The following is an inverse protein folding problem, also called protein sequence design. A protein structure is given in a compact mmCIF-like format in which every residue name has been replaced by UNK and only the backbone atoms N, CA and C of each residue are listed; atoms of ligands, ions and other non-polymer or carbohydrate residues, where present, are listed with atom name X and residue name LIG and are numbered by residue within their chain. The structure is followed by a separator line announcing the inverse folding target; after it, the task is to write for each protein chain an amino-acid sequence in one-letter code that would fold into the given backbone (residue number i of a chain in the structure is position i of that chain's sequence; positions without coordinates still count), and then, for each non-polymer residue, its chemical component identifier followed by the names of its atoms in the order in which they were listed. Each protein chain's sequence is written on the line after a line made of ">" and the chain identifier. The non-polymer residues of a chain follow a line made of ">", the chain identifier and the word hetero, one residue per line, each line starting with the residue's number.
data_IF_307815870820
#
_entry.id   IF_307815870820
#
_cell.length_a   1.000
_cell.length_b   1.000
_cell.length_c   1.000
_cell.angle_alpha   90.00
_cell.angle_beta   90.00
_cell.angle_gamma   90.00
#
_symmetry.space_group_name_H-M   'P 1'
#
loop_
_entity.id
_entity.type
_entity.pdbx_description
1 polymer ?
#
# COMPACT_ATOMS: atom_id res chain seq x y z
N UNK A 1 7.67 3.83 -25.70
CA UNK A 1 8.58 2.81 -25.86
C UNK A 1 10.01 2.69 -25.26
N UNK A 2 10.44 3.57 -26.56
CA UNK A 2 12.15 3.95 -26.10
C UNK A 2 12.37 4.20 -24.79
N UNK A 3 11.29 5.39 -23.81
CA UNK A 3 11.77 5.64 -22.30
C UNK A 3 11.75 4.19 -21.71
N UNK A 4 11.20 3.41 -21.91
CA UNK A 4 10.74 2.26 -21.02
C UNK A 4 12.11 1.02 -21.52
N UNK A 5 12.85 1.20 -22.99
CA UNK A 5 13.74 0.64 -23.09
C UNK A 5 15.47 1.22 -22.08
N UNK A 6 15.33 2.43 -22.30
CA UNK A 6 16.42 2.98 -21.22
C UNK A 6 16.30 2.49 -19.86
N UNK A 7 15.13 2.49 -19.17
CA UNK A 7 14.93 2.34 -17.66
C UNK A 7 15.26 0.83 -17.91
N UNK A 8 14.46 -0.39 -18.93
CA UNK A 8 15.33 -1.57 -18.51
C UNK A 8 17.13 -1.75 -18.55
N UNK A 9 17.69 -0.87 -19.39
CA UNK A 9 19.09 -0.61 -19.78
C UNK A 9 19.78 -0.31 -18.64
N UNK A 10 19.31 0.75 -17.31
CA UNK A 10 19.78 0.98 -16.75
C UNK A 10 19.59 0.40 -15.43
N UNK A 11 18.56 -1.35 -15.55
CA UNK A 11 18.15 -1.38 -14.40
C UNK A 11 19.24 -3.00 -14.82
N UNK A 12 19.39 -3.69 -15.97
CA UNK A 12 19.76 -4.69 -16.57
C UNK A 12 20.81 -4.58 -18.05
N UNK A 13 21.75 -4.04 -18.05
CA UNK A 13 22.30 -3.71 -19.22
C UNK A 13 22.53 -4.59 -20.11
N UNK A 14 22.74 -5.93 -19.54
CA UNK A 14 22.83 -7.20 -19.78
C UNK A 14 21.96 -7.85 -20.15
N UNK A 15 20.81 -6.97 -19.87
CA UNK A 15 19.74 -8.15 -20.98
C UNK A 15 19.00 -7.92 -22.21
N UNK A 16 18.80 -8.65 -23.11
CA UNK A 16 18.48 -7.99 -23.94
C UNK A 16 17.23 -7.63 -23.91
N UNK A 17 16.82 -6.24 -24.65
CA UNK A 17 15.24 -5.97 -24.52
C UNK A 17 14.36 -6.19 -25.32
N UNK A 18 13.43 -6.64 -24.62
CA UNK A 18 12.54 -6.79 -26.05
C UNK A 18 12.10 -5.94 -27.26
N UNK A 19 11.18 -6.21 -28.11
CA UNK A 19 10.53 -5.37 -29.51
C UNK A 19 9.23 -4.97 -28.96
N UNK A 20 8.66 -5.49 -28.57
CA UNK A 20 7.14 -5.30 -28.50
C UNK A 20 6.82 -4.37 -27.03
N UNK A 21 5.93 -3.78 -26.92
CA UNK A 21 5.93 -2.74 -25.83
C UNK A 21 5.20 -3.61 -24.34
N UNK A 22 4.60 -4.55 -24.79
CA UNK A 22 3.79 -5.57 -23.74
C UNK A 22 5.04 -6.43 -22.90
N UNK A 23 6.21 -6.62 -23.90
CA UNK A 23 7.25 -7.52 -22.99
C UNK A 23 8.15 -6.51 -22.36
N UNK A 24 8.17 -5.59 -22.54
CA UNK A 24 9.40 -4.66 -22.44
C UNK A 24 8.69 -3.63 -21.05
N UNK A 25 6.96 -3.63 -20.75
CA UNK A 25 6.32 -3.42 -19.69
C UNK A 25 6.32 -4.96 -18.81
N UNK A 26 6.11 -5.59 -18.95
CA UNK A 26 6.39 -6.83 -18.76
C UNK A 26 8.14 -7.15 -17.59
N UNK A 27 8.73 -7.18 -18.29
CA UNK A 27 10.41 -7.00 -17.89
C UNK A 27 10.80 -5.79 -17.52
N UNK A 28 10.35 -5.08 -17.40
CA UNK A 28 10.53 -3.47 -16.84
C UNK A 28 9.94 -3.94 -15.42
N UNK A 29 8.64 -4.47 -15.18
CA UNK A 29 7.44 -4.87 -14.02
C UNK A 29 8.63 -5.77 -13.11
N UNK A 30 9.29 -6.60 -13.69
CA UNK A 30 10.03 -7.93 -13.53
C UNK A 30 11.22 -7.34 -12.21
N UNK A 31 11.89 -6.37 -13.63
CA UNK A 31 13.16 -5.69 -12.75
C UNK A 31 13.09 -5.00 -11.53
N UNK A 32 12.19 -4.17 -11.39
CA UNK A 32 11.84 -3.30 -10.65
C UNK A 32 11.73 -4.00 -9.43
N UNK A 33 10.58 -4.82 -9.43
CA UNK A 33 10.48 -6.18 -8.57
C UNK A 33 11.97 -6.55 -7.61
N UNK A 34 12.36 -6.75 -8.27
CA UNK A 34 13.64 -7.44 -8.05
C UNK A 34 14.96 -6.55 -7.54
N UNK A 35 14.69 -5.46 -8.01
CA UNK A 35 15.97 -4.43 -8.13
C UNK A 35 15.95 -4.10 -6.00
N UNK A 36 17.67 -3.95 -6.40
CA UNK A 36 17.94 -3.88 -4.57
C UNK A 36 18.09 -2.56 -4.47
N UNK A 37 18.04 -1.44 -3.20
CA UNK A 37 18.45 -0.28 -3.55
C UNK A 37 20.06 -0.28 -3.54
N UNK A 38 20.03 0.47 -4.55
CA UNK A 38 21.80 1.24 -4.75
C UNK A 38 21.50 2.42 -5.56
N UNK A 39 22.62 3.48 -5.93
CA UNK A 39 22.75 4.69 -6.50
C UNK A 39 22.10 4.44 -7.69
N UNK A 40 21.29 5.10 -8.63
CA UNK A 40 21.38 5.08 -9.76
C UNK A 40 21.13 6.77 -10.66
N UNK A 41 21.80 6.93 -11.33
CA UNK A 41 21.71 8.40 -12.49
C UNK A 41 20.54 8.92 -12.47
N UNK A 42 20.64 10.62 -12.15
CA UNK A 42 19.70 11.49 -11.91
C UNK A 42 18.81 11.58 -13.41
N UNK A 43 19.32 11.09 -14.51
CA UNK A 43 18.09 11.01 -15.39
C UNK A 43 17.35 9.65 -15.46
N UNK A 44 17.57 8.49 -14.74
CA UNK A 44 16.76 7.35 -14.37
C UNK A 44 15.48 7.75 -14.01
N UNK A 45 15.54 8.32 -12.67
CA UNK A 45 14.54 9.04 -11.52
C UNK A 45 13.74 9.90 -12.83
N UNK A 46 13.84 10.64 -13.22
CA UNK A 46 13.29 11.50 -14.34
C UNK A 46 12.63 11.13 -15.05
N UNK A 47 13.04 9.68 -15.93
CA UNK A 47 12.82 9.01 -16.78
C UNK A 47 11.58 8.19 -16.15
N UNK A 48 12.09 8.01 -15.07
CA UNK A 48 10.82 6.93 -14.33
C UNK A 48 9.21 7.43 -13.61
N UNK A 49 9.70 8.72 -13.43
CA UNK A 49 8.77 9.60 -12.70
C UNK A 49 7.69 9.50 -14.17
N UNK A 50 8.39 10.40 -15.19
CA UNK A 50 7.34 10.55 -16.70
C UNK A 50 6.67 9.17 -16.74
N UNK A 51 7.22 8.33 -16.49
CA UNK A 51 7.09 7.24 -17.05
C UNK A 51 5.44 6.52 -16.53
N UNK A 52 5.89 6.53 -15.04
CA UNK A 52 4.54 6.31 -14.00
C UNK A 52 3.72 7.42 -13.63
N UNK A 53 3.62 8.60 -14.14
CA UNK A 53 3.26 9.39 -14.09
C UNK A 53 1.90 9.16 -15.45
N UNK A 54 2.84 8.90 -16.81
CA UNK A 54 1.88 8.57 -17.96
C UNK A 54 0.99 7.30 -17.73
N UNK A 55 1.40 6.57 -17.03
CA UNK A 55 0.46 5.13 -16.22
C UNK A 55 -0.59 5.61 -15.62
N UNK A 56 -0.40 6.58 -14.68
CA UNK A 56 -1.00 6.66 -13.59
C UNK A 56 -2.62 7.34 -14.16
N UNK A 57 -2.31 8.66 -15.05
CA UNK A 57 -3.16 9.26 -16.29
C UNK A 57 -3.81 8.30 -16.29
N UNK A 58 -3.71 7.55 -17.69
CA UNK A 58 -4.57 6.14 -18.07
C UNK A 58 -5.32 5.60 -17.16
N UNK A 59 -4.72 5.15 -15.90
CA UNK A 59 -5.54 4.74 -14.70
C UNK A 59 -6.68 5.45 -14.66
N UNK A 60 -6.57 6.60 -14.30
CA UNK A 60 -7.09 7.32 -14.00
C UNK A 60 -7.31 7.71 -12.57
N UNK A 61 -7.85 8.83 -11.76
CA UNK A 61 -7.75 8.95 -10.18
C UNK A 61 -9.02 9.11 -9.53
N UNK A 62 -9.25 8.73 -8.41
CA UNK A 62 -10.69 8.81 -8.21
C UNK A 62 -10.55 9.51 -7.04
N UNK A 63 -11.32 10.29 -6.30
CA UNK A 63 -11.22 11.17 -5.70
C UNK A 63 -11.93 10.80 -4.12
N UNK A 64 -11.65 11.64 -3.03
CA UNK A 64 -12.57 10.99 -1.77
C UNK A 64 -13.88 11.46 -2.08
N UNK A 65 -14.48 12.48 -2.71
CA UNK A 65 -15.56 12.88 -2.84
C UNK A 65 -16.54 12.23 -3.45
N UNK A 66 -16.07 11.34 -4.33
CA UNK A 66 -16.58 10.37 -5.46
C UNK A 66 -16.58 9.34 -4.28
N UNK A 67 -16.81 9.07 -3.17
CA UNK A 67 -16.64 7.78 -2.44
C UNK A 67 -18.29 7.69 -1.68
N UNK A 68 -18.67 6.31 -1.48
CA UNK A 68 -19.83 6.30 -0.83
C UNK A 68 -19.51 6.38 0.91
N UNK A 69 -19.97 7.80 1.33
CA UNK A 69 -20.05 7.73 2.57
C UNK A 69 -20.64 6.55 3.35
N UNK A 70 -20.15 5.76 4.32
CA UNK A 70 -21.22 4.94 4.95
C UNK A 70 -21.13 4.82 6.39
N UNK A 71 -20.79 5.92 7.01
CA UNK A 71 -21.22 6.67 8.33
C UNK A 71 -20.12 8.08 8.00
N UNK A 72 -20.41 9.21 9.19
CA UNK A 72 -19.97 10.74 9.40
C UNK A 72 -18.21 10.14 9.00
N UNK A 73 -17.67 10.69 8.10
CA UNK A 73 -16.29 10.49 7.85
C UNK A 73 -15.63 9.20 7.69
N UNK A 74 -16.57 8.35 7.65
CA UNK A 74 -15.97 6.71 7.52
C UNK A 74 -16.70 6.41 5.60
N UNK A 75 -15.61 5.98 5.02
CA UNK A 75 -15.71 5.57 3.52
C UNK A 75 -15.86 3.99 3.09
N UNK A 76 -16.58 3.77 2.48
CA UNK A 76 -15.94 2.43 1.65
C UNK A 76 -16.03 2.04 0.45
N UNK A 77 -14.62 1.52 -0.25
CA UNK A 77 -14.76 1.82 -1.91
C UNK A 77 -13.97 0.32 -2.20
N UNK A 78 -14.22 -0.37 -3.09
CA UNK A 78 -13.90 -1.46 -3.74
C UNK A 78 -13.11 -0.20 -5.35
N UNK A 79 -11.95 -1.18 -4.99
CA UNK A 79 -10.99 -0.37 -6.24
C UNK A 79 -9.33 -0.75 -5.68
N UNK A 80 -9.08 0.30 -7.18
CA UNK A 80 -7.65 0.17 -6.89
C UNK A 80 -6.77 1.20 -5.96
N UNK A 81 -5.92 1.18 -4.44
CA UNK A 81 -6.09 1.77 -3.79
C UNK A 81 -4.96 2.74 -4.52
N UNK A 82 -3.74 2.44 -5.18
CA UNK A 82 -3.12 2.79 -6.39
C UNK A 82 -3.55 4.03 -6.83
N UNK A 83 -4.80 4.31 -6.96
CA UNK A 83 -6.04 5.66 -7.59
C UNK A 83 -6.10 6.55 -7.00
N UNK A 84 -6.66 6.27 -5.69
CA UNK A 84 -7.20 6.93 -4.80
C UNK A 84 -6.39 8.44 -4.29
N UNK A 85 -6.89 9.23 -4.48
CA UNK A 85 -6.23 10.96 -3.90
C UNK A 85 -6.71 10.95 -2.53
N UNK A 86 -5.96 10.55 -1.44
CA UNK A 86 -6.22 10.79 -0.29
C UNK A 86 -5.17 11.50 0.52
N UNK A 87 -4.71 12.14 1.79
CA UNK A 87 -3.56 12.32 2.35
C UNK A 87 -2.48 10.89 2.06
N UNK A 88 -3.11 9.94 2.63
CA UNK A 88 -2.19 9.08 3.03
C UNK A 88 -3.07 7.75 2.32
N UNK A 89 -2.37 6.12 2.28
CA UNK A 89 -2.80 4.88 1.71
C UNK A 89 -1.94 3.92 3.27
N UNK A 90 -2.46 3.25 3.57
CA UNK A 90 -1.89 2.32 3.95
C UNK A 90 -1.57 0.39 3.04
N UNK A 91 -0.07 0.59 3.53
CA UNK A 91 0.52 -0.71 2.59
C UNK A 91 0.78 -1.75 4.00
N UNK A 92 0.27 -3.18 3.40
CA UNK A 92 0.72 -4.25 4.41
C UNK A 92 1.71 -4.76 3.84
N UNK A 93 2.43 -4.17 4.60
CA UNK A 93 4.24 -4.44 4.29
C UNK A 93 4.81 -6.15 4.84
N UNK A 94 5.71 -6.27 4.47
CA UNK A 94 6.32 -7.37 4.97
C UNK A 94 7.35 -7.26 6.22
N UNK A 95 8.16 -7.83 7.00
CA UNK A 95 9.23 -6.98 8.05
C UNK A 95 10.56 -6.58 7.40
N UNK A 96 10.73 -6.71 5.86
CA UNK A 96 11.91 -6.08 5.40
C UNK A 96 11.48 -4.55 5.16
N UNK A 97 10.31 -4.19 5.01
CA UNK A 97 9.66 -2.85 4.21
C UNK A 97 10.24 -2.83 3.17
N UNK A 98 10.96 -3.67 2.72
CA UNK A 98 11.53 -3.03 1.05
C UNK A 98 10.69 -3.68 -0.09
N UNK A 99 9.07 -3.60 0.40
CA UNK A 99 8.65 -4.05 -0.79
C UNK A 99 8.43 -5.42 -1.52
N UNK A 100 7.88 -6.04 -2.27
CA UNK A 100 7.77 -7.13 -2.56
C UNK A 100 8.88 -7.67 -3.28
N UNK A 101 9.46 -8.57 -3.53
CA UNK A 101 10.64 -9.34 -4.33
C UNK A 101 10.52 -10.28 -5.61
N UNK A 102 8.76 -10.64 -5.21
CA UNK A 102 8.56 -11.48 -6.47
C UNK A 102 7.73 -11.10 -7.60
N UNK A 103 8.41 -10.86 -8.81
CA UNK A 103 8.08 -10.57 -10.18
C UNK A 103 6.89 -11.16 -10.18
N UNK A 104 5.65 -9.80 -10.35
CA UNK A 104 4.32 -10.12 -10.75
C UNK A 104 3.53 -10.50 -9.78
N UNK A 105 3.88 -10.82 -8.42
CA UNK A 105 3.08 -11.51 -7.67
C UNK A 105 2.14 -10.05 -7.45
N UNK A 106 0.92 -10.69 -7.08
CA UNK A 106 -0.53 -10.19 -7.15
C UNK A 106 -0.48 -9.85 -5.48
N UNK A 107 0.31 -9.11 -4.94
CA UNK A 107 -0.29 -8.48 -3.53
C UNK A 107 0.52 -6.99 -3.45
N UNK A 108 -0.71 -6.44 -2.53
CA UNK A 108 -0.93 -4.52 -2.28
C UNK A 108 0.40 -4.30 -2.07
N UNK A 109 1.13 -4.96 -1.64
CA UNK A 109 2.63 -4.36 -1.64
C UNK A 109 3.55 -3.84 -2.62
N UNK A 110 3.46 -5.27 -3.51
CA UNK A 110 3.72 -4.85 -5.02
C UNK A 110 3.67 -3.69 -5.88
N UNK A 111 1.58 -3.56 -5.43
CA UNK A 111 0.98 -2.56 -6.06
C UNK A 111 1.19 -1.73 -6.16
N UNK A 112 1.89 -1.31 -4.57
CA UNK A 112 2.14 0.42 -3.98
C UNK A 112 3.32 -0.01 -4.39
N UNK A 113 4.28 -0.36 -4.36
CA UNK A 113 5.97 0.23 -4.85
C UNK A 113 5.76 -0.01 -6.22
N UNK A 114 5.10 -0.44 -7.35
CA UNK A 114 5.58 -0.75 -8.47
C UNK A 114 4.20 0.90 -9.63
N UNK A 115 3.48 1.36 -8.40
CA UNK A 115 2.77 2.60 -9.00
C UNK A 115 3.41 4.12 -8.26
N UNK A 116 4.31 3.93 -7.27
CA UNK A 116 5.04 4.36 -6.21
C UNK A 116 6.68 4.99 -6.95
N UNK A 117 6.60 3.74 -7.24
CA UNK A 117 8.40 4.35 -8.11
C UNK A 117 9.52 3.71 -7.16
N UNK A 118 10.79 3.31 -7.57
CA UNK A 118 11.87 2.96 -7.00
C UNK A 118 12.23 3.79 -6.17
N UNK A 119 11.86 4.78 -5.63
CA UNK A 119 12.18 5.90 -5.09
C UNK A 119 11.80 5.58 -3.28
N UNK A 120 10.34 5.13 -3.47
CA UNK A 120 9.88 4.24 -2.20
C UNK A 120 10.33 3.14 -1.24
N UNK A 121 10.83 2.58 -2.67
CA UNK A 121 12.29 1.03 -1.85
C UNK A 121 13.19 1.61 -1.12
N UNK A 122 13.57 3.32 -1.94
CA UNK A 122 14.82 3.27 -1.43
C UNK A 122 14.70 4.41 0.10
N UNK A 123 13.65 4.95 0.09
CA UNK A 123 13.03 5.65 1.31
C UNK A 123 13.04 4.48 2.38
N UNK A 124 12.31 3.58 2.39
CA UNK A 124 12.39 2.21 2.88
C UNK A 124 13.67 1.57 3.76
N UNK A 125 14.56 1.48 2.42
CA UNK A 125 16.17 1.13 2.94
C UNK A 125 16.36 1.66 3.70
N UNK A 126 16.48 3.14 3.31
CA UNK A 126 17.36 4.50 4.65
C UNK A 126 16.68 4.52 5.79
N UNK A 127 15.13 4.24 5.74
CA UNK A 127 14.52 4.14 7.37
C UNK A 127 14.71 2.97 7.80
N UNK A 128 15.31 1.68 7.37
CA UNK A 128 15.16 0.21 7.86
C UNK A 128 16.75 0.19 8.19
N UNK A 129 17.99 0.74 7.12
CA UNK A 129 19.55 0.67 8.26
C UNK A 129 19.08 2.07 9.14
N UNK A 130 18.43 3.33 9.35
CA UNK A 130 18.61 3.95 10.14
C UNK A 130 17.77 3.09 11.35
N UNK A 131 17.08 2.22 11.47
CA UNK A 131 16.63 1.70 12.13
C UNK A 131 17.70 0.99 12.88
N UNK A 132 18.18 -0.13 12.09
CA UNK A 132 19.03 -1.01 12.30
C UNK A 132 18.41 -2.62 12.83
N UNK A 133 17.34 -2.74 13.03
CA UNK A 133 16.86 -3.91 12.77
C UNK A 133 15.13 -3.99 12.00
N UNK A 134 14.89 -5.03 11.75
CA UNK A 134 13.38 -5.78 10.84
C UNK A 134 12.42 -4.90 11.65
N UNK A 135 11.50 -4.91 11.05
CA UNK A 135 10.32 -3.88 11.66
C UNK A 135 9.50 -4.64 12.10
N UNK A 136 8.95 -4.85 13.42
CA UNK A 136 8.17 -5.80 14.21
C UNK A 136 6.57 -5.53 13.85
N UNK A 137 6.38 -7.04 14.10
CA UNK A 137 4.35 -7.07 13.79
C UNK A 137 3.67 -6.05 14.49
N UNK A 138 2.65 -5.22 13.90
CA UNK A 138 1.61 -4.30 14.63
C UNK A 138 2.66 -2.84 14.59
N UNK A 139 3.73 -2.58 13.88
CA UNK A 139 4.36 -1.33 14.16
C UNK A 139 3.82 -0.72 12.46
N UNK A 140 4.18 0.49 12.33
CA UNK A 140 4.19 1.18 11.03
C UNK A 140 5.34 2.94 11.16
N UNK A 141 5.35 2.77 9.90
CA UNK A 141 6.81 3.94 9.25
C UNK A 141 5.66 4.51 8.34
N UNK A 142 6.51 5.87 8.39
CA UNK A 142 5.46 6.84 7.27
C UNK A 142 6.69 7.29 5.87
N UNK A 143 6.56 7.22 4.88
CA UNK A 143 7.22 7.62 3.51
C UNK A 143 6.92 8.48 2.72
N UNK A 144 7.19 9.32 2.00
CA UNK A 144 6.50 10.20 0.96
C UNK A 144 5.95 9.14 -0.03
N UNK A 145 4.90 9.38 -0.84
CA UNK A 145 3.91 8.76 -1.74
C UNK A 145 4.53 8.34 -2.98
N UNK A 146 5.09 9.48 -3.20
CA UNK A 146 5.57 9.68 -4.62
C UNK A 146 5.32 10.02 -5.76
N UNK A 147 4.99 8.82 -6.82
CA UNK A 147 3.89 8.78 -8.04
C UNK A 147 2.72 8.44 -8.02
N UNK A 148 2.40 8.11 -6.44
CA UNK A 148 0.90 7.97 -6.18
C UNK A 148 0.00 8.92 -6.66
N UNK A 149 -1.06 9.15 -6.18
CA UNK A 149 -2.53 10.39 -5.83
C UNK A 149 -2.25 10.79 -4.70
N UNK A 150 -1.97 9.93 -3.59
CA UNK A 150 -1.76 9.89 -2.24
C UNK A 150 -0.37 11.09 -2.12
N UNK A 151 -0.12 11.46 -0.78
CA UNK A 151 0.65 12.24 -0.91
C UNK A 151 1.84 11.45 -0.03
N UNK A 152 1.22 10.40 1.35
CA UNK A 152 1.86 9.45 2.15
C UNK A 152 1.56 7.84 1.57
N UNK A 153 2.65 7.14 2.05
CA UNK A 153 2.02 5.71 2.34
C UNK A 153 2.50 5.40 3.83
N UNK A 154 1.68 4.58 4.55
CA UNK A 154 1.87 4.00 5.68
C UNK A 154 2.04 2.69 5.48
N UNK A 155 3.25 2.46 6.14
CA UNK A 155 3.90 1.03 5.85
C UNK A 155 3.43 -0.08 7.49
N UNK A 156 2.74 -1.17 7.51
CA UNK A 156 2.71 -1.57 8.31
C UNK A 156 2.75 -2.84 8.20
N UNK A 157 3.57 -3.60 9.18
CA UNK A 157 3.28 -5.55 9.23
C UNK A 157 2.42 -6.22 10.33
N UNK A 158 1.44 -6.53 9.14
CA UNK A 158 0.37 -7.09 9.99
C UNK A 158 0.84 -8.65 10.47
N UNK A 159 0.45 -9.34 11.16
CA UNK A 159 0.33 -10.75 11.45
C UNK A 159 0.01 -11.64 10.44
N UNK A 160 1.22 -13.05 10.43
CA UNK A 160 0.53 -14.09 9.60
C UNK A 160 0.17 -15.42 10.25
N UNK A 161 -0.95 -15.83 10.04
CA UNK A 161 -1.66 -16.70 10.44
C UNK A 161 -1.39 -18.28 9.44
N UNK A 162 -0.97 -18.83 9.95
CA UNK A 162 0.26 -20.37 9.51
C UNK A 162 -0.99 -21.31 9.91
N UNK A 163 -1.70 -21.72 10.68
CA UNK A 163 -2.48 -22.93 10.99
C UNK A 163 -3.89 -22.36 11.37
N UNK A 164 -3.59 -22.00 13.03
CA UNK A 164 -5.19 -21.37 14.07
C UNK A 164 -4.55 -20.24 14.10
N UNK A 165 -5.89 -19.47 13.89
CA UNK A 165 -5.95 -17.71 14.48
C UNK A 165 -6.12 -17.82 15.95
N UNK A 166 -5.07 -17.31 16.47
CA UNK A 166 -4.32 -16.93 18.29
C UNK A 166 -5.08 -15.80 18.50
N UNK A 167 -5.18 -15.51 19.93
CA UNK A 167 -5.75 -14.24 20.32
C UNK A 167 -4.43 -13.43 20.30
N UNK A 168 -3.22 -13.73 20.21
CA UNK A 168 -2.45 -12.55 19.72
C UNK A 168 -2.16 -12.29 18.69
N UNK A 169 -2.41 -12.67 17.54
CA UNK A 169 -2.72 -12.50 16.57
C UNK A 169 -3.99 -11.53 15.87
N UNK A 170 -4.77 -11.50 16.68
CA UNK A 170 -5.83 -10.72 16.49
C UNK A 170 -5.31 -9.28 17.31
N UNK A 171 -4.49 -9.33 18.46
CA UNK A 171 -3.63 -8.11 19.23
C UNK A 171 -2.87 -7.37 18.42
N UNK A 172 -2.39 -8.39 17.48
CA UNK A 172 -1.36 -7.38 16.71
C UNK A 172 -1.93 -7.05 15.58
N UNK A 173 -2.77 -7.25 14.93
CA UNK A 173 -3.56 -7.05 14.10
C UNK A 173 -4.09 -5.48 14.47
N UNK A 174 -4.84 -5.52 15.65
CA UNK A 174 -4.97 -4.34 16.33
C UNK A 174 -4.69 -3.38 16.22
N UNK A 175 -2.73 -3.42 16.70
CA UNK A 175 -1.97 -2.80 16.66
C UNK A 175 -1.04 -2.46 15.62
N UNK A 176 -1.48 -3.44 14.50
CA UNK A 176 -0.86 -2.74 12.71
C UNK A 176 -1.88 -1.28 13.17
N UNK A 177 -4.00 -1.30 12.71
CA UNK A 177 -4.37 -0.29 12.92
C UNK A 177 -4.42 1.09 13.65
N UNK A 178 -3.90 0.64 15.08
CA UNK A 178 -3.59 1.80 15.61
C UNK A 178 -2.25 2.66 15.72
N UNK A 179 -1.54 1.82 15.43
CA UNK A 179 -0.26 2.12 14.77
C UNK A 179 -0.47 3.10 13.31
N UNK A 180 -1.20 2.74 12.73
CA UNK A 180 -1.05 3.62 11.11
C UNK A 180 -2.31 4.79 11.78
N UNK A 181 -3.04 4.71 12.38
CA UNK A 181 -4.16 5.90 13.28
C UNK A 181 -3.24 6.86 13.84
N UNK A 182 -2.36 6.48 14.98
CA UNK A 182 -1.58 7.48 15.29
C UNK A 182 -0.49 8.34 14.66
N UNK A 183 -0.07 7.43 13.64
CA UNK A 183 0.79 7.97 13.20
C UNK A 183 0.15 8.86 11.76
N UNK A 184 -1.04 8.71 11.59
CA UNK A 184 -1.65 9.41 10.29
C UNK A 184 -1.90 11.15 11.47
N UNK A 185 -2.28 11.00 13.11
CA UNK A 185 -2.54 12.25 13.88
C UNK A 185 -1.38 12.79 14.00
N UNK A 186 -0.41 12.17 14.16
CA UNK A 186 1.10 12.76 14.62
C UNK A 186 2.02 13.62 13.13
N UNK A 187 1.33 13.16 12.30
CA UNK A 187 1.58 14.01 10.80
C UNK A 187 0.34 14.60 10.54
N UNK A 188 -0.48 14.72 10.90
CA UNK A 188 -1.55 15.76 10.43
C UNK A 188 -2.38 15.51 8.89
N UNK A 189 -2.28 14.15 9.22
CA UNK A 189 -2.93 12.98 8.11
C UNK A 189 -4.25 13.56 8.46
N UNK A 190 -5.35 13.79 7.09
CA UNK A 190 -7.03 14.18 7.58
C UNK A 190 -7.48 13.26 6.89
N UNK A 191 -6.80 12.72 6.24
CA UNK A 191 -7.76 11.57 5.04
C UNK A 191 -7.00 9.99 4.80
N UNK A 192 -6.93 8.68 5.36
CA UNK A 192 -6.33 7.60 5.53
C UNK A 192 -6.92 6.43 5.15
N UNK A 193 -6.58 5.73 3.70
CA UNK A 193 -6.81 4.56 3.37
C UNK A 193 -6.17 3.60 3.66
N UNK A 194 -7.01 2.49 3.98
CA UNK A 194 -6.67 1.05 4.51
C UNK A 194 -7.30 0.04 3.77
N UNK A 195 -6.26 -0.58 3.38
CA UNK A 195 -6.20 -1.43 2.71
C UNK A 195 -6.47 -2.85 3.03
N UNK A 196 -7.07 -4.23 3.08
CA UNK A 196 -7.26 -5.65 3.83
C UNK A 196 -6.30 -6.35 4.18
N UNK A 197 -5.24 -5.41 5.62
CA UNK A 197 -4.39 -6.02 5.98
C UNK A 197 -4.60 -7.59 6.60
N UNK A 198 -3.04 -8.32 6.23
CA UNK A 198 -2.90 -9.72 6.25
C UNK A 198 -4.39 -10.79 5.84
N UNK A 199 -4.86 -10.00 4.91
CA UNK A 199 -6.04 -11.01 4.40
C UNK A 199 -5.85 -11.77 3.03
N UNK A 200 -4.65 -11.32 2.74
CA UNK A 200 -4.20 -11.94 1.46
C UNK A 200 -3.28 -13.24 1.71
N UNK A 201 -1.70 -13.17 1.06
CA UNK A 201 -0.94 -13.67 1.96
C UNK A 201 -0.70 -14.08 3.27
N UNK A 202 -1.17 -13.41 3.74
CA UNK A 202 -0.91 -13.58 5.57
C UNK A 202 -2.12 -14.41 6.08
N UNK A 203 -2.86 -14.77 5.48
CA UNK A 203 -3.89 -15.88 5.60
C UNK A 203 -5.19 -15.64 6.85
N UNK A 204 -5.15 -14.02 7.22
CA UNK A 204 -5.69 -13.44 8.47
C UNK A 204 -7.18 -14.10 8.06
N UNK A 205 -8.14 -14.76 8.64
CA UNK A 205 -9.65 -14.57 8.19
C UNK A 205 -10.17 -13.63 7.72
N UNK A 206 -11.11 -13.20 6.55
CA UNK A 206 -11.45 -12.18 6.35
C UNK A 206 -12.33 -11.52 7.26
N UNK A 207 -13.39 -11.95 7.46
CA UNK A 207 -14.29 -11.86 8.26
C UNK A 207 -14.17 -11.06 9.84
N UNK A 208 -13.07 -11.81 10.14
CA UNK A 208 -12.73 -11.62 11.57
C UNK A 208 -11.62 -10.11 11.69
N UNK A 209 -10.76 -10.50 9.90
CA UNK A 209 -9.73 -9.30 10.26
C UNK A 209 -10.86 -7.91 10.22
N UNK A 210 -11.60 -7.70 9.32
CA UNK A 210 -12.71 -6.55 9.33
C UNK A 210 -13.36 -6.37 10.47
N UNK A 211 -14.14 -7.34 11.47
CA UNK A 211 -14.63 -7.09 12.80
C UNK A 211 -13.60 -5.71 13.50
N UNK A 212 -12.10 -6.72 13.53
CA UNK A 212 -11.20 -6.05 13.92
C UNK A 212 -10.64 -4.66 13.53
N UNK A 213 -10.42 -4.52 12.05
CA UNK A 213 -10.60 -3.56 11.81
C UNK A 213 -11.13 -2.11 12.18
N UNK A 214 -12.84 -2.80 11.51
CA UNK A 214 -13.90 -2.01 11.85
C UNK A 214 -14.05 -0.62 13.04
N UNK A 215 -14.31 -2.18 13.51
CA UNK A 215 -13.95 -2.04 15.23
C UNK A 215 -13.02 -0.95 15.66
N UNK A 216 -11.44 -1.29 15.66
CA UNK A 216 -10.65 -0.56 15.76
C UNK A 216 -10.52 1.08 15.20
N UNK A 217 -11.14 1.10 13.91
CA UNK A 217 -10.99 2.45 13.50
C UNK A 217 -12.55 3.10 13.97
N UNK A 218 -13.62 2.93 14.61
CA UNK A 218 -14.94 3.29 14.83
C UNK A 218 -14.19 3.93 16.39
N UNK A 219 -13.82 3.38 17.20
CA UNK A 219 -13.36 3.81 18.48
C UNK A 219 -12.34 4.45 18.49
N UNK A 220 -11.47 4.67 17.78
CA UNK A 220 -10.57 5.37 17.10
C UNK A 220 -11.20 7.44 16.53
N UNK A 221 -12.10 7.33 15.64
CA UNK A 221 -12.91 8.34 15.44
C UNK A 221 -13.84 8.84 16.04
N UNK A 222 -14.27 8.15 17.26
CA UNK A 222 -15.06 9.04 18.78
C UNK A 222 -14.03 9.91 19.02
N UNK A 223 -12.56 9.67 19.30
CA UNK A 223 -11.71 10.74 19.99
C UNK A 223 -11.01 11.52 18.71
N UNK A 224 -11.46 11.16 17.64
CA UNK A 224 -11.03 12.43 16.26
C UNK A 224 -11.76 12.41 15.19
N UNK A 225 -13.06 12.89 15.40
CA UNK A 225 -14.07 12.97 14.55
C UNK A 225 -13.53 13.45 13.14
N UNK A 226 -12.48 14.33 13.28
CA UNK A 226 -12.84 15.17 11.91
C UNK A 226 -11.53 14.38 10.92
N UNK A 227 -10.74 13.05 11.53
CA UNK A 227 -10.34 12.22 10.46
C UNK A 227 -11.42 11.91 9.58
N UNK A 228 -10.80 11.30 8.30
CA UNK A 228 -11.79 11.13 7.52
C UNK A 228 -10.76 8.87 6.89
N UNK A 229 -11.63 8.07 7.46
CA UNK A 229 -11.22 6.87 6.87
C UNK A 229 -12.04 6.37 5.79
N UNK A 230 -10.92 5.60 4.86
CA UNK A 230 -11.48 4.87 3.58
C UNK A 230 -11.24 2.91 3.88
N UNK A 231 -12.15 2.05 3.96
CA UNK A 231 -11.60 1.23 4.32
C UNK A 231 -11.56 0.46 2.45
N UNK A 232 -10.98 0.17 1.86
CA UNK A 232 -10.48 0.01 0.38
C UNK A 232 -10.12 -1.40 0.76
N UNK A 233 -11.37 -2.15 -0.21
CA UNK A 233 -11.44 -3.89 -0.47
C UNK A 233 -10.91 -3.88 -2.07
N UNK A 234 -10.96 -4.68 -2.61
CA UNK A 234 -10.77 -5.19 -3.92
C UNK A 234 -11.62 -6.50 -4.44
N UNK A 235 -12.09 -7.23 -3.34
CA UNK A 235 -12.69 -8.55 -4.07
C UNK A 235 -14.80 -8.16 -3.49
N UNK A 236 -15.47 -8.38 -3.91
CA UNK A 236 -16.86 -8.53 -3.87
C UNK A 236 -17.20 -9.40 -2.65
N UNK A 237 -16.45 -10.34 -1.94
CA UNK A 237 -16.44 -10.92 -0.48
C UNK A 237 -16.13 -10.20 0.54
N UNK A 238 -15.29 -8.98 0.23
CA UNK A 238 -14.44 -8.35 1.25
C UNK A 238 -15.36 -6.85 1.65
N UNK A 239 -15.64 -6.65 0.33
CA UNK A 239 -17.25 -5.66 -0.01
C UNK A 239 -18.19 -5.91 0.70
N UNK A 240 -18.72 -7.11 0.79
CA UNK A 240 -20.08 -7.59 1.46
C UNK A 240 -19.60 -7.46 3.08
N UNK A 241 -18.46 -8.10 3.47
CA UNK A 241 -18.14 -8.26 4.84
C UNK A 241 -18.31 -7.23 5.58
N UNK A 242 -17.54 -5.86 4.74
CA UNK A 242 -17.60 -4.77 5.13
C UNK A 242 -18.58 -3.96 5.40
N UNK A 243 -19.24 -4.19 4.35
CA UNK A 243 -21.05 -3.65 4.45
C UNK A 243 -21.56 -4.26 5.58
N UNK A 244 -21.75 -5.46 5.65
CA UNK A 244 -22.57 -6.23 6.67
C UNK A 244 -22.16 -5.61 7.98
N UNK A 245 -20.73 -5.24 8.64
CA UNK A 245 -20.27 -5.04 10.10
C UNK A 245 -20.70 -3.85 10.26
N UNK A 246 -20.54 -3.09 9.10
CA UNK A 246 -20.85 -1.50 9.30
C UNK A 246 -22.22 -0.99 9.08
N UNK A 247 -23.09 -2.01 8.82
CA UNK A 247 -24.68 -2.15 8.65
C UNK A 247 -25.17 -2.24 10.32
N UNK A 248 -24.20 -2.93 11.10
CA UNK A 248 -24.82 -3.19 12.24
C UNK A 248 -24.02 -2.53 13.18
N UNK A 249 -23.16 -1.53 13.20
CA UNK A 249 -22.86 -1.28 13.93
C UNK A 249 -23.62 0.56 14.12
N UNK A 250 -24.44 0.67 13.41
CA UNK A 250 -25.25 2.19 12.96
C UNK A 250 -25.97 2.17 14.88
#
# INVERSE_FOLDING_TARGET
>A
MERVKKLIHYLAPDIPTPESKEECDYLFKALRTVWKPQELPADFWDLQDAYLKEQAEKKGQTLLLELEEVAPNLYLWQGDITTLKVDAIVNAANHQLLGCFIPHHRCIDNAIHSQAGLQLRLECYQLMEEQGHLEPTGQAKLTKAYNLPAKYVIHTVGPIVQKELRKNDEDLLVSSYQSCLKLAVENGIESLAFCCISTGEFHFPNQRAAELAVKTVQDFMIKHPQIKIVFNVFKDEDLNIYKEIISKSK
#
